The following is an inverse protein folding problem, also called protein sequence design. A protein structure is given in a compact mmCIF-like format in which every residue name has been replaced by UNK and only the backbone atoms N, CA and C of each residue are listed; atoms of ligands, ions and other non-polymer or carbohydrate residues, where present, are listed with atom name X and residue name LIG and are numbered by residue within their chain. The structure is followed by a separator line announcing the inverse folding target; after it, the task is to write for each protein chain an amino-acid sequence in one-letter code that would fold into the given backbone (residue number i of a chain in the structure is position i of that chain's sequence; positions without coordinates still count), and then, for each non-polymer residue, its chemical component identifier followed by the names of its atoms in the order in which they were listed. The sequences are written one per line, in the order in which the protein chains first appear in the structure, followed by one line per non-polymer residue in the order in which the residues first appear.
data_IF_867721858903
#
_entry.id   IF_867721858903
#
_cell.length_a   1.000
_cell.length_b   1.000
_cell.length_c   1.000
_cell.angle_alpha   90.00
_cell.angle_beta   90.00
_cell.angle_gamma   90.00
#
_symmetry.space_group_name_H-M   'P 1'
#
loop_
_entity.id
_entity.type
_entity.pdbx_description
1 polymer ?
#
# COMPACT_ATOMS: atom_id res chain seq x y z
N UNK A 1 -13.76 -23.39 3.66
CA UNK A 1 -13.38 -21.96 3.46
C UNK A 1 -14.38 -21.28 3.21
N UNK A 2 -14.43 -20.40 3.41
CA UNK A 2 -15.06 -18.56 3.31
C UNK A 2 -15.54 -18.79 1.91
N UNK A 3 -16.60 -18.18 1.43
CA UNK A 3 -16.18 -17.96 0.09
C UNK A 3 -15.73 -16.22 -0.01
N UNK A 4 -15.18 -15.93 -0.78
CA UNK A 4 -14.63 -14.28 -1.12
C UNK A 4 -15.55 -13.93 -1.46
N UNK A 5 -15.38 -12.60 -0.49
CA UNK A 5 -16.47 -11.16 0.36
C UNK A 5 -16.39 -10.32 -1.10
N UNK A 6 -16.84 -9.55 -1.43
CA UNK A 6 -17.51 -8.80 -2.65
C UNK A 6 -16.14 -7.69 -2.89
N UNK A 7 -14.97 -7.54 -2.44
CA UNK A 7 -14.10 -6.30 -2.26
C UNK A 7 -12.71 -7.82 -2.84
N UNK A 8 -12.43 -8.69 -2.27
CA UNK A 8 -11.80 -10.00 -2.87
C UNK A 8 -12.42 -10.41 -4.76
N UNK A 9 -13.51 -10.65 -4.28
CA UNK A 9 -13.95 -10.91 -6.49
C UNK A 9 -13.85 -9.68 -6.89
N UNK A 10 -14.17 -8.70 -6.55
CA UNK A 10 -13.36 -7.53 -7.35
C UNK A 10 -12.20 -7.47 -7.50
N UNK A 11 -11.32 -7.55 -6.96
CA UNK A 11 -9.67 -6.98 -7.19
C UNK A 11 -9.40 -8.43 -7.97
N UNK A 12 -9.98 -9.52 -7.90
CA UNK A 12 -9.47 -10.64 -9.07
C UNK A 12 -10.03 -10.73 -10.09
N UNK A 13 -11.26 -10.37 -10.58
CA UNK A 13 -11.64 -10.07 -11.24
C UNK A 13 -11.23 -8.77 -12.26
N UNK A 14 -10.67 -7.69 -11.81
CA UNK A 14 -10.27 -6.55 -11.91
C UNK A 14 -8.61 -7.34 -12.54
N UNK A 15 -7.66 -7.78 -11.84
CA UNK A 15 -6.47 -7.85 -11.83
C UNK A 15 -6.62 -9.34 -13.33
N UNK A 16 -7.44 -10.11 -13.35
CA UNK A 16 -7.24 -10.89 -14.90
C UNK A 16 -7.85 -10.11 -15.79
N UNK A 17 -9.11 -9.37 -15.42
CA UNK A 17 -9.43 -8.79 -16.88
C UNK A 17 -8.36 -7.97 -17.51
N UNK A 18 -7.42 -7.08 -16.28
CA UNK A 18 -6.15 -6.31 -17.13
C UNK A 18 -5.03 -7.26 -17.84
N UNK A 19 -5.15 -8.44 -17.29
CA UNK A 19 -4.14 -9.54 -17.63
C UNK A 19 -4.84 -10.08 -19.34
N UNK A 20 -5.88 -9.79 -19.14
CA UNK A 20 -6.43 -10.45 -20.79
C UNK A 20 -6.84 -9.40 -21.58
N UNK A 21 -6.93 -8.42 -21.34
CA UNK A 21 -7.08 -7.07 -22.08
C UNK A 21 -6.34 -6.02 -22.22
N UNK A 22 -5.71 -5.69 -21.04
CA UNK A 22 -4.97 -4.55 -20.92
C UNK A 22 -5.77 -3.91 -20.20
N UNK A 23 -4.97 -3.07 -19.73
CA UNK A 23 -5.39 -2.15 -18.65
C UNK A 23 -6.58 -0.69 -18.99
N UNK A 24 -6.18 -0.09 -19.88
CA UNK A 24 -7.28 0.75 -20.81
C UNK A 24 -8.24 0.19 -21.29
N UNK A 25 -8.39 -0.98 -21.86
CA UNK A 25 -9.20 -1.46 -22.74
C UNK A 25 -10.45 -1.92 -21.65
N UNK A 26 -10.33 -2.26 -20.38
CA UNK A 26 -11.38 -2.73 -18.94
C UNK A 26 -11.92 -1.50 -18.69
N UNK A 27 -13.27 -1.67 -18.88
CA UNK A 27 -14.35 -0.68 -17.93
C UNK A 27 -14.69 -1.09 -16.45
N UNK A 28 -15.12 -0.38 -15.82
CA UNK A 28 -15.59 -0.87 -14.45
C UNK A 28 -17.10 -1.74 -14.78
N UNK A 29 -17.82 -1.43 -15.53
CA UNK A 29 -18.59 -2.14 -15.79
C UNK A 29 -18.92 -3.91 -16.21
N UNK A 30 -17.51 -3.63 -17.17
CA UNK A 30 -16.87 -5.25 -17.32
C UNK A 30 -16.04 -5.89 -15.93
N UNK A 31 -15.65 -5.27 -15.03
CA UNK A 31 -15.25 -5.76 -13.95
C UNK A 31 -16.07 -6.11 -12.85
N UNK A 32 -17.15 -5.17 -12.25
CA UNK A 32 -18.28 -5.18 -11.95
C UNK A 32 -19.39 -6.89 -12.28
N UNK A 33 -19.68 -6.82 -13.53
CA UNK A 33 -20.36 -7.98 -14.39
C UNK A 33 -19.53 -9.22 -13.80
N UNK A 34 -18.26 -9.04 -14.44
CA UNK A 34 -17.06 -10.38 -13.96
C UNK A 34 -16.89 -11.43 -12.61
N UNK A 35 -17.16 -10.09 -11.30
CA UNK A 35 -17.04 -10.10 -10.11
C UNK A 35 -18.47 -10.40 -9.69
N UNK A 36 -19.79 -10.34 -10.37
CA UNK A 36 -20.89 -10.18 -10.03
C UNK A 36 -21.12 -9.44 -8.69
N UNK A 37 -20.72 -8.16 -9.08
CA UNK A 37 -20.91 -7.46 -7.96
C UNK A 37 -21.56 -6.07 -8.53
N UNK A 38 -22.88 -5.27 -7.45
CA UNK A 38 -23.24 -4.35 -8.50
C UNK A 38 -21.90 -2.75 -8.38
N UNK A 39 -21.98 -2.11 -9.34
CA UNK A 39 -21.45 -1.18 -10.25
C UNK A 39 -21.25 0.09 -8.88
N UNK A 40 -22.40 0.13 -7.96
CA UNK A 40 -22.26 0.83 -7.11
C UNK A 40 -21.24 0.31 -5.63
N UNK A 41 -21.70 -0.84 -5.36
CA UNK A 41 -20.78 -1.35 -4.45
C UNK A 41 -19.29 -1.19 -4.75
N UNK A 42 -18.89 -1.39 -6.03
CA UNK A 42 -17.29 -0.99 -6.73
C UNK A 42 -16.97 -0.09 -6.02
N UNK A 43 -18.11 1.14 -6.99
CA UNK A 43 -17.54 2.32 -6.59
C UNK A 43 -17.12 2.84 -4.81
N UNK A 44 -18.42 2.44 -4.20
CA UNK A 44 -18.46 2.69 -2.93
C UNK A 44 -17.01 1.55 -2.40
N UNK A 45 -16.47 0.81 -2.40
CA UNK A 45 -15.55 0.45 -2.24
C UNK A 45 -13.70 0.66 -2.66
N UNK A 46 -13.53 1.12 -4.13
CA UNK A 46 -13.02 1.52 -3.97
C UNK A 46 -12.75 2.85 -4.98
N UNK A 47 -13.64 3.47 -5.12
CA UNK A 47 -13.74 4.88 -5.67
C UNK A 47 -13.52 5.07 -7.33
N UNK A 48 -12.90 4.15 -7.81
CA UNK A 48 -12.33 4.29 -9.26
C UNK A 48 -11.29 2.75 -9.72
N UNK A 49 -11.37 2.65 -10.90
CA UNK A 49 -10.95 1.54 -11.91
C UNK A 49 -9.12 1.29 -11.14
N UNK A 50 -8.71 2.41 -10.67
CA UNK A 50 -7.14 2.76 -10.58
C UNK A 50 -7.33 1.98 -9.04
N UNK A 51 -8.49 2.23 -8.24
CA UNK A 51 -8.47 2.25 -6.53
C UNK A 51 -8.73 0.58 -7.01
N UNK A 52 -9.31 -0.47 -7.86
CA UNK A 52 -8.86 -1.52 -7.46
C UNK A 52 -7.49 -2.46 -7.82
N UNK A 53 -6.12 -1.76 -8.32
CA UNK A 53 -5.14 -1.84 -8.52
C UNK A 53 -4.26 -1.93 -7.06
N UNK A 54 -4.65 -1.12 -6.54
CA UNK A 54 -3.64 -0.75 -5.69
C UNK A 54 -4.50 -1.45 -4.08
N UNK A 55 -3.16 -1.76 -2.85
CA UNK A 55 -3.91 -2.26 -1.56
C UNK A 55 -4.37 -0.86 -1.09
N UNK A 56 -5.21 -1.07 0.00
CA UNK A 56 -5.20 0.18 0.96
C UNK A 56 -4.35 1.17 1.24
N UNK A 57 -3.97 1.74 0.55
CA UNK A 57 -2.52 2.51 1.46
C UNK A 57 -2.85 3.09 2.46
N UNK A 58 -4.13 3.87 2.77
CA UNK A 58 -4.81 4.55 3.60
C UNK A 58 -4.78 4.01 5.07
N UNK A 59 -5.19 2.52 5.02
CA UNK A 59 -5.28 1.72 6.24
C UNK A 59 -3.78 1.25 6.95
N UNK A 60 -3.27 1.04 5.67
CA UNK A 60 -2.15 0.69 6.06
C UNK A 60 -0.83 1.74 6.35
N UNK A 61 -0.74 2.64 5.91
CA UNK A 61 -0.28 4.28 6.89
C UNK A 61 -0.75 4.06 8.15
N UNK A 62 -1.71 4.02 7.89
CA UNK A 62 -2.59 4.61 9.64
C UNK A 62 -2.22 3.61 10.76
N UNK A 63 -1.95 2.05 9.96
CA UNK A 63 -1.63 1.21 10.55
C UNK A 63 0.09 0.87 11.09
N UNK A 64 0.56 1.57 10.19
CA UNK A 64 2.10 1.91 10.58
C UNK A 64 2.28 3.09 11.28
N UNK A 65 1.72 3.85 11.57
CA UNK A 65 2.03 5.04 12.32
C UNK A 65 1.37 4.87 13.56
N UNK A 66 -0.03 3.89 13.60
CA UNK A 66 -0.14 3.63 14.83
C UNK A 66 1.02 3.02 15.86
N UNK A 67 1.79 2.21 15.05
CA UNK A 67 3.08 1.48 15.61
C UNK A 67 4.16 2.61 15.51
N UNK A 68 4.46 3.51 14.81
CA UNK A 68 5.29 4.41 15.37
C UNK A 68 4.92 5.52 16.34
N UNK A 69 3.63 5.64 16.99
CA UNK A 69 3.52 6.76 17.88
C UNK A 69 3.74 5.64 19.26
N UNK A 70 3.78 4.87 19.64
CA UNK A 70 4.21 4.40 20.70
C UNK A 70 5.73 4.30 20.99
N UNK A 71 6.70 4.42 19.90
CA UNK A 71 8.37 4.62 19.89
C UNK A 71 8.37 5.37 20.64
N UNK A 72 9.99 5.42 21.15
CA UNK A 72 11.00 5.89 21.98
C UNK A 72 11.78 6.38 21.10
N UNK A 73 13.11 6.71 21.47
CA UNK A 73 14.41 7.12 21.10
C UNK A 73 14.84 5.13 20.97
N UNK A 74 15.16 4.58 22.37
CA UNK A 74 15.29 3.32 22.07
C UNK A 74 15.03 2.17 21.38
N UNK A 75 13.86 2.49 20.71
CA UNK A 75 12.80 1.33 20.15
C UNK A 75 12.31 1.95 18.50
N UNK A 76 12.60 3.14 18.39
CA UNK A 76 12.09 3.92 16.99
C UNK A 76 13.02 3.18 16.23
N UNK A 77 13.97 1.99 16.16
CA UNK A 77 14.33 1.51 14.82
C UNK A 77 13.70 0.35 14.68
N UNK A 78 13.43 -0.05 16.13
CA UNK A 78 12.86 -1.66 16.04
C UNK A 78 11.09 -1.32 15.82
N UNK A 79 10.81 -0.28 15.90
CA UNK A 79 8.99 0.28 15.35
C UNK A 79 9.18 0.46 13.87
N UNK A 80 10.27 0.78 12.50
CA UNK A 80 10.33 1.44 11.87
C UNK A 80 10.68 0.09 11.16
N UNK A 81 11.36 -1.08 11.76
CA UNK A 81 11.51 -1.98 10.74
C UNK A 81 9.76 -3.00 11.55
N UNK A 82 9.47 -3.18 12.49
CA UNK A 82 8.17 -3.62 12.63
C UNK A 82 7.03 -2.60 11.66
N UNK A 83 7.29 -2.04 11.83
CA UNK A 83 5.72 -1.18 10.46
C UNK A 83 5.88 -1.73 9.03
N UNK A 84 7.34 -1.41 8.73
CA UNK A 84 7.44 -1.32 7.13
C UNK A 84 7.59 -3.29 6.90
N UNK A 85 7.65 -4.06 8.14
CA UNK A 85 7.34 -5.91 7.94
C UNK A 85 6.14 -5.74 8.10
N UNK A 86 4.92 -5.14 8.32
CA UNK A 86 3.41 -4.53 8.55
C UNK A 86 3.08 -4.54 6.74
N UNK A 87 3.64 -3.82 6.46
CA UNK A 87 3.27 -3.02 4.98
C UNK A 87 3.95 -4.21 3.60
N UNK A 88 4.89 -4.93 4.04
CA UNK A 88 5.25 -5.92 3.06
C UNK A 88 4.82 -7.15 3.36
N UNK A 89 4.34 -7.88 4.71
CA UNK A 89 4.03 -8.59 4.76
C UNK A 89 2.13 -8.86 4.20
N UNK A 90 1.59 -7.73 3.91
CA UNK A 90 0.64 -7.75 3.09
C UNK A 90 0.64 -8.15 1.54
N UNK A 91 1.61 -7.70 0.97
CA UNK A 91 2.12 -7.85 -0.55
C UNK A 91 2.68 -9.72 -0.48
N UNK A 92 3.14 -9.71 0.59
CA UNK A 92 3.67 -11.68 0.52
C UNK A 92 2.46 -12.32 0.51
N UNK A 93 1.48 -12.28 1.57
CA UNK A 93 -0.05 -12.77 1.74
C UNK A 93 -0.70 -12.89 0.11
N UNK A 94 -0.41 -11.83 -1.15
CA UNK A 94 -1.77 -12.03 -1.82
C UNK A 94 -0.67 -12.81 -3.03
N UNK A 95 0.60 -13.45 -2.83
CA UNK A 95 1.41 -14.35 -3.86
C UNK A 95 0.98 -13.64 -5.25
N UNK A 96 0.27 -14.79 -6.18
CA UNK A 96 0.34 -14.50 -7.58
C UNK A 96 -0.63 -13.16 -7.62
N UNK A 97 -1.53 -13.00 -6.45
CA UNK A 97 -1.98 -11.40 -6.91
C UNK A 97 -1.26 -9.94 -6.90
N UNK A 98 0.00 -10.32 -5.72
CA UNK A 98 0.73 -9.32 -6.39
C UNK A 98 1.50 -9.15 -7.17
N UNK A 99 2.00 -10.41 -7.57
CA UNK A 99 2.96 -10.49 -9.07
C UNK A 99 2.23 -10.03 -10.10
N UNK A 100 1.09 -10.12 -10.08
CA UNK A 100 0.17 -9.94 -11.43
C UNK A 100 -0.51 -8.34 -10.69
N UNK A 101 -0.19 -7.84 -10.28
CA UNK A 101 -0.55 -6.07 -9.66
C UNK A 101 0.92 -5.62 -10.09
N UNK A 102 2.15 -6.41 -9.59
CA UNK A 102 3.17 -5.36 -10.05
C UNK A 102 3.63 -5.23 -11.57
N UNK A 103 3.77 -6.53 -11.96
CA UNK A 103 3.63 -6.59 -13.85
C UNK A 103 2.28 -4.91 -14.23
N UNK A 104 1.45 -5.29 -13.81
CA UNK A 104 0.26 -4.12 -13.99
C UNK A 104 1.40 -2.33 -13.85
N UNK A 105 1.52 -2.27 -12.70
CA UNK A 105 2.06 -1.14 -11.95
C UNK A 105 3.25 -0.93 -12.76
N UNK A 106 3.84 -1.87 -13.22
CA UNK A 106 5.30 -1.39 -14.10
C UNK A 106 5.09 -1.27 -15.56
N UNK A 107 4.17 -1.98 -16.32
CA UNK A 107 3.68 -1.69 -17.20
C UNK A 107 2.96 -0.22 -17.89
N UNK A 108 2.07 0.39 -16.67
CA UNK A 108 1.16 1.41 -16.98
C UNK A 108 1.62 2.55 -16.45
N UNK A 109 2.62 3.38 -16.96
CA UNK A 109 2.97 4.69 -16.88
C UNK A 109 2.24 5.25 -15.82
N UNK A 110 0.57 5.86 -16.26
CA UNK A 110 0.18 6.12 -14.80
C UNK A 110 -0.35 5.55 -13.31
N UNK A 111 -0.18 4.49 -12.86
CA UNK A 111 -0.44 3.52 -11.77
C UNK A 111 1.35 3.41 -11.67
N UNK A 112 1.92 3.69 -12.12
CA UNK A 112 3.35 3.55 -11.89
C UNK A 112 3.63 5.16 -11.37
N UNK A 113 3.20 6.27 -11.52
CA UNK A 113 3.76 7.44 -10.89
C UNK A 113 2.45 7.37 -9.66
N UNK A 114 1.70 6.69 -9.82
CA UNK A 114 0.20 6.80 -8.48
C UNK A 114 1.33 6.02 -7.38
N UNK A 115 1.91 4.78 -7.73
CA UNK A 115 2.56 4.18 -6.93
C UNK A 115 3.81 4.54 -5.98
N UNK A 116 4.38 5.54 -7.06
CA UNK A 116 6.12 6.12 -6.53
C UNK A 116 5.49 6.97 -5.44
N UNK A 117 4.22 8.02 -5.60
CA UNK A 117 3.17 8.93 -4.67
C UNK A 117 2.99 8.14 -3.84
N UNK A 118 1.99 7.10 -3.33
CA UNK A 118 2.31 6.15 -2.37
C UNK A 118 3.09 5.63 -1.60
N UNK A 119 4.14 5.61 -2.20
CA UNK A 119 6.10 4.97 -1.62
C UNK A 119 6.13 6.26 -0.89
N UNK A 120 6.15 6.82 -1.59
CA UNK A 120 6.70 8.30 -0.64
C UNK A 120 5.91 8.81 0.48
N UNK A 121 5.10 8.65 0.98
CA UNK A 121 4.10 8.70 2.01
C UNK A 121 4.74 7.75 3.24
N UNK A 122 5.19 6.60 2.49
CA UNK A 122 5.42 5.71 3.93
C UNK A 122 7.09 6.12 4.22
N UNK A 123 7.79 6.59 2.84
CA UNK A 123 9.05 7.11 3.20
C UNK A 123 9.19 8.64 4.43
N UNK A 124 8.04 9.24 3.90
CA UNK A 124 8.13 10.60 4.50
C UNK A 124 7.34 10.39 6.22
N UNK A 125 6.67 8.99 6.15
CA UNK A 125 6.24 8.88 7.63
C UNK A 125 7.40 8.61 8.29
N UNK A 126 8.48 7.55 8.11
CA UNK A 126 9.44 6.45 8.97
C UNK A 126 10.58 7.47 9.03
N UNK A 127 10.73 8.73 8.11
CA UNK A 127 11.77 9.82 8.33
C UNK A 127 11.22 10.68 9.16
N UNK A 128 9.89 11.36 9.32
CA UNK A 128 9.43 11.89 10.48
C UNK A 128 9.73 11.44 11.61
N UNK A 129 9.56 10.40 11.66
CA UNK A 129 9.33 9.39 13.08
C UNK A 129 11.22 9.60 13.71
N UNK A 130 11.97 8.87 12.48
CA UNK A 130 13.32 8.59 12.94
C UNK A 130 14.51 10.06 13.01
N UNK A 131 13.61 10.93 12.90
CA UNK A 131 13.84 12.28 12.84
C UNK A 131 13.85 13.00 14.40
N UNK A 132 12.13 13.28 14.45
CA UNK A 132 11.78 13.42 15.74
C UNK A 132 12.72 12.86 16.95
N UNK A 133 13.24 11.17 17.07
CA UNK A 133 13.18 10.54 17.90
C UNK A 133 14.97 10.49 18.13
N UNK A 134 15.66 10.77 17.05
CA UNK A 134 17.19 10.60 16.87
C UNK A 134 17.86 11.73 16.96
N UNK A 135 17.13 12.81 16.29
CA UNK A 135 17.37 14.20 16.40
C UNK A 135 17.53 15.21 17.97
N UNK A 136 17.67 14.28 18.59
CA UNK A 136 17.69 14.31 20.36
C UNK A 136 18.79 14.11 21.07
N UNK A 137 19.60 13.89 19.77
CA UNK A 137 21.01 14.11 20.14
C UNK A 137 21.86 15.09 19.76
N UNK A 138 22.66 16.46 20.66
CA UNK A 138 23.19 17.50 20.56
C UNK A 138 24.47 16.28 20.27
N UNK A 139 25.04 16.72 18.72
CA UNK A 139 26.41 16.65 18.72
C UNK A 139 27.11 17.28 19.89
N UNK A 140 26.63 17.23 21.03
CA UNK A 140 27.73 17.88 22.65
C UNK A 140 28.73 17.14 22.68
N UNK A 141 28.40 15.64 22.54
CA UNK A 141 29.91 14.59 23.11
C UNK A 141 30.87 14.76 22.09
N UNK A 142 30.46 15.07 21.02
CA UNK A 142 31.62 15.16 19.48
C UNK A 142 32.60 16.51 20.05
N UNK A 143 31.61 17.71 20.06
CA UNK A 143 32.21 18.91 20.38
C UNK A 143 32.98 19.28 22.18
N UNK A 144 32.86 18.79 22.60
CA UNK A 144 33.29 18.31 24.04
C UNK A 144 34.73 17.98 23.81
N UNK A 145 35.22 17.42 22.72
CA UNK A 145 36.27 16.19 22.57
C UNK A 145 37.14 17.24 21.43
N UNK A 146 36.58 18.29 21.07
CA UNK A 146 37.67 19.36 20.38
C UNK A 146 37.85 20.54 20.77
#
# INVERSE_FOLDING_TARGET
MAEPGPRERLISAAIALFDEKGYDAVTVEAIAQRAEVGRTTLFRLFGSKEGLVFPDHDALLANAERRLSSATRDTVLAAVVDAASLVFSNYLEEGELARARWRLISSVPALRDREIAAVGRYVRLFRRHLVTHLAEEPNAALRAEL
#
